data_IF_070098209819
#
_entry.id   IF_070098209819
#
_cell.length_a   1.000
_cell.length_b   1.000
_cell.length_c   1.000
_cell.angle_alpha   90.00
_cell.angle_beta   90.00
_cell.angle_gamma   90.00
#
_symmetry.space_group_name_H-M   'P 1'
#
loop_
_entity.id
_entity.type
_entity.pdbx_description
1 polymer ?
#
# COMPACT_ATOMS: atom_id res chain seq x y z
N UNK A 1 -0.12 29.40 4.86
CA UNK A 1 1.54 28.33 4.95
C UNK A 1 0.82 27.01 4.23
N UNK A 2 0.69 27.06 2.84
CA UNK A 2 0.76 25.70 1.85
C UNK A 2 1.55 25.41 0.98
N UNK A 3 2.73 26.02 1.04
CA UNK A 3 3.99 25.82 0.32
C UNK A 3 4.79 25.16 1.28
N UNK A 4 4.71 25.03 2.59
CA UNK A 4 5.73 24.23 3.81
C UNK A 4 5.38 22.76 3.40
N UNK A 5 3.84 22.91 3.71
CA UNK A 5 3.19 21.25 3.57
C UNK A 5 3.09 20.32 2.43
N UNK A 6 3.06 21.12 1.14
CA UNK A 6 3.69 20.23 -0.17
C UNK A 6 5.20 19.95 -0.19
N UNK A 7 5.81 20.59 0.69
CA UNK A 7 7.38 20.36 0.36
C UNK A 7 7.77 19.33 1.23
N UNK A 8 7.34 18.91 2.41
CA UNK A 8 7.44 18.39 3.71
C UNK A 8 6.83 16.89 3.28
N UNK A 9 5.53 16.68 2.41
CA UNK A 9 4.70 15.42 1.91
C UNK A 9 5.85 15.14 0.82
N UNK A 10 6.10 15.78 -0.15
CA UNK A 10 7.07 15.36 -1.26
C UNK A 10 8.23 15.02 -0.83
N UNK A 11 8.86 15.11 -0.07
CA UNK A 11 10.33 14.79 0.55
C UNK A 11 9.89 12.84 1.55
N UNK A 12 9.03 12.90 2.44
CA UNK A 12 8.31 12.16 3.23
C UNK A 12 7.97 10.67 1.89
N UNK A 13 7.31 11.04 1.28
CA UNK A 13 7.35 10.14 -0.47
C UNK A 13 8.68 9.54 -1.23
N UNK A 14 9.81 10.49 -1.39
CA UNK A 14 10.89 10.46 -2.08
C UNK A 14 11.49 9.55 -0.63
N UNK A 15 11.28 9.78 0.44
CA UNK A 15 12.24 8.88 1.81
C UNK A 15 11.76 7.41 1.96
N UNK A 16 10.38 7.44 1.62
CA UNK A 16 9.68 5.91 1.72
C UNK A 16 9.82 5.12 0.25
N UNK A 17 10.01 5.74 -0.71
CA UNK A 17 10.42 5.33 -2.09
C UNK A 17 11.51 4.33 -1.83
N UNK A 18 12.88 5.90 -1.46
CA UNK A 18 14.14 4.93 -1.40
C UNK A 18 14.55 3.98 -0.52
N UNK A 19 13.72 4.23 0.98
CA UNK A 19 14.00 3.05 1.41
C UNK A 19 13.50 1.50 1.33
N UNK A 20 12.00 1.62 0.24
CA UNK A 20 11.89 0.73 -0.52
C UNK A 20 13.01 -0.16 -1.30
N UNK A 21 13.97 0.70 -2.05
CA UNK A 21 14.87 0.23 -2.91
C UNK A 21 16.11 0.17 -2.37
N UNK A 22 16.38 0.67 -1.30
CA UNK A 22 17.56 0.22 -0.61
C UNK A 22 17.67 -0.50 0.75
N UNK A 23 16.30 -1.36 1.02
CA UNK A 23 15.77 -2.26 1.85
C UNK A 23 15.71 -2.13 3.25
N UNK A 24 16.26 -0.64 3.59
CA UNK A 24 15.87 -0.05 4.98
C UNK A 24 14.55 -0.25 5.93
N UNK A 25 14.53 -1.38 5.90
CA UNK A 25 13.24 -1.73 6.83
C UNK A 25 12.57 -1.22 7.94
N UNK A 26 13.60 -1.03 8.98
CA UNK A 26 13.33 -0.29 9.98
C UNK A 26 12.33 1.11 9.68
N UNK A 27 13.16 1.72 8.75
CA UNK A 27 12.49 3.01 8.59
C UNK A 27 11.51 3.28 7.60
N UNK A 28 11.49 2.09 6.63
CA UNK A 28 10.09 2.50 5.74
C UNK A 28 8.79 1.47 6.57
N UNK A 29 9.13 0.67 8.05
CA UNK A 29 8.32 0.34 8.78
C UNK A 29 7.88 1.55 9.85
N UNK A 30 8.77 2.48 10.05
CA UNK A 30 8.18 3.82 11.02
C UNK A 30 7.72 4.80 10.12
N UNK A 31 7.85 4.63 9.04
CA UNK A 31 7.50 5.57 8.28
C UNK A 31 5.86 5.48 7.61
N UNK A 32 5.81 4.04 7.48
CA UNK A 32 4.17 3.47 7.23
C UNK A 32 3.21 3.41 8.10
N UNK A 33 3.81 3.40 9.12
CA UNK A 33 3.40 3.54 10.79
C UNK A 33 2.79 4.85 10.84
N UNK A 34 3.50 6.49 10.53
CA UNK A 34 2.98 7.53 10.24
C UNK A 34 1.65 7.36 8.76
N UNK A 35 1.86 6.52 8.25
CA UNK A 35 0.88 7.22 7.08
C UNK A 35 -0.22 6.65 7.51
N UNK A 36 -1.32 7.40 6.70
CA UNK A 36 -2.57 6.99 7.29
C UNK A 36 -3.32 5.69 7.29
N UNK A 37 -4.12 5.32 7.17
CA UNK A 37 -4.66 3.63 7.05
C UNK A 37 -5.63 4.17 5.57
N UNK A 38 -5.92 5.40 5.37
CA UNK A 38 -6.19 5.71 4.07
C UNK A 38 -6.06 5.85 2.82
N UNK A 39 -4.63 6.10 2.85
CA UNK A 39 -3.81 6.71 2.31
C UNK A 39 -2.95 4.86 1.76
N UNK A 40 -2.96 4.16 2.56
CA UNK A 40 -2.54 2.23 2.70
C UNK A 40 -3.87 1.42 2.08
N UNK A 41 -4.45 1.98 1.96
CA UNK A 41 -6.09 1.65 1.14
C UNK A 41 -5.82 1.62 -0.53
N UNK A 42 -5.64 3.31 -0.70
CA UNK A 42 -5.44 4.25 -2.01
C UNK A 42 -3.96 3.66 -2.65
N UNK A 43 -2.68 3.02 -1.40
CA UNK A 43 -1.70 2.38 -1.96
C UNK A 43 -1.61 0.65 -2.63
N UNK A 44 -2.74 0.14 -1.62
CA UNK A 44 -2.89 -0.92 -1.86
C UNK A 44 -3.73 -1.13 -2.94
N UNK A 45 -4.88 -0.30 -3.33
CA UNK A 45 -5.50 -0.10 -4.24
C UNK A 45 -4.50 0.20 -5.82
N UNK A 46 -4.06 0.55 -5.35
CA UNK A 46 -2.87 1.00 -6.94
C UNK A 46 -1.57 -0.04 -7.05
N UNK A 47 -1.70 -0.76 -6.15
CA UNK A 47 -0.75 -2.29 -6.52
C UNK A 47 -1.40 -2.77 -7.12
N UNK A 48 -2.66 -3.65 -6.20
CA UNK A 48 -3.90 -4.21 -7.20
C UNK A 48 -3.80 -4.31 -8.76
N UNK A 49 -4.11 -2.65 -9.13
CA UNK A 49 -3.93 -1.80 -10.61
C UNK A 49 -3.16 -2.34 -11.74
N UNK A 50 -1.88 -2.11 -10.62
CA UNK A 50 -0.86 -1.63 -11.40
C UNK A 50 -0.12 -2.96 -11.65
N UNK A 51 -0.02 -3.37 -10.22
CA UNK A 51 1.45 -4.91 -10.03
C UNK A 51 0.62 -5.66 -9.31
N UNK A 52 -0.60 -6.23 -10.21
CA UNK A 52 -1.34 -7.80 -9.50
C UNK A 52 -0.61 -8.65 -9.14
N UNK A 53 0.80 -8.60 -9.33
CA UNK A 53 1.94 -9.83 -8.86
C UNK A 53 2.49 -9.81 -7.76
N UNK A 54 2.28 -8.20 -7.49
CA UNK A 54 2.93 -8.01 -6.20
C UNK A 54 1.63 -7.63 -5.45
N UNK A 55 0.87 -7.47 -5.52
CA UNK A 55 -0.81 -7.52 -4.62
C UNK A 55 -0.60 -9.04 -4.13
N UNK A 56 -0.43 -10.22 -4.53
CA UNK A 56 -0.33 -11.32 -3.97
C UNK A 56 0.96 -11.71 -3.20
N UNK A 57 2.47 -10.92 -2.94
CA UNK A 57 3.16 -11.35 -2.35
C UNK A 57 3.34 -10.81 -1.42
N UNK A 58 2.54 -8.98 -0.63
CA UNK A 58 2.85 -8.22 0.64
C UNK A 58 1.27 -8.68 1.26
N UNK A 59 1.60 -9.11 2.43
CA UNK A 59 0.58 -9.61 3.78
C UNK A 59 0.14 -10.55 3.52
N UNK A 60 0.60 -11.68 2.50
CA UNK A 60 0.31 -13.10 1.74
C UNK A 60 0.99 -14.45 3.04
N UNK A 61 1.98 -14.10 3.83
CA UNK A 61 2.79 -14.38 5.01
C UNK A 61 2.35 -15.05 6.34
N UNK A 62 3.06 -15.87 6.84
CA UNK A 62 3.21 -16.05 8.21
C UNK A 62 3.82 -15.56 8.93
N UNK A 63 4.94 -14.85 8.92
CA UNK A 63 5.86 -14.52 9.62
C UNK A 63 5.14 -13.40 10.71
N UNK A 64 4.70 -12.86 11.03
CA UNK A 64 4.13 -11.96 11.88
C UNK A 64 2.96 -11.90 12.25
N UNK A 65 2.44 -13.67 12.79
CA UNK A 65 1.37 -14.37 13.32
C UNK A 65 1.09 -14.06 14.83
N UNK A 66 1.97 -13.61 15.30
CA UNK A 66 1.91 -13.18 16.56
C UNK A 66 1.80 -14.76 17.47
N UNK A 67 0.69 -14.50 18.42
CA UNK A 67 0.33 -16.18 19.25
C UNK A 67 -0.66 -16.75 18.36
N UNK A 68 -0.77 -16.20 17.01
CA UNK A 68 -2.16 -16.43 15.81
C UNK A 68 -1.36 -18.36 16.30
N UNK A 69 -2.13 -19.37 15.78
CA UNK A 69 -1.76 -20.71 15.28
C UNK A 69 -3.06 -21.41 14.22
N UNK A 70 -4.74 -20.41 14.30
CA UNK A 70 -5.52 -20.70 13.19
C UNK A 70 -5.79 -19.92 12.24
N UNK A 71 -5.41 -18.44 12.54
CA UNK A 71 -6.01 -17.44 11.09
C UNK A 71 -5.73 -17.95 9.85
N UNK A 72 -7.00 -17.63 9.01
CA UNK A 72 -6.98 -18.12 7.41
C UNK A 72 -7.18 -16.68 6.75
N UNK A 73 -7.71 -16.43 7.54
CA UNK A 73 -8.47 -15.02 6.69
C UNK A 73 -8.44 -13.79 7.38
N UNK A 74 -8.14 -12.46 6.60
CA UNK A 74 -8.45 -11.32 7.30
C UNK A 74 -9.79 -10.87 7.37
N UNK A 75 -9.89 -10.46 8.57
CA UNK A 75 -11.10 -9.62 9.10
C UNK A 75 -10.72 -8.96 10.92
N UNK A 76 -11.69 -8.11 10.71
CA UNK A 76 -11.72 -7.23 12.22
C UNK A 76 -12.78 -7.68 13.18
N UNK A 77 -13.41 -9.03 12.93
CA UNK A 77 -13.95 -9.43 13.71
C UNK A 77 -13.45 -11.11 14.58
N UNK A 78 -12.69 -10.62 15.53
CA UNK A 78 -11.45 -11.24 15.85
C UNK A 78 -12.14 -11.47 17.60
N UNK A 79 -13.78 -11.88 17.48
CA UNK A 79 -14.50 -12.43 18.81
C UNK A 79 -14.28 -14.01 19.14
N UNK A 80 -13.93 -14.91 18.18
CA UNK A 80 -13.61 -16.29 18.28
C UNK A 80 -12.56 -16.70 17.23
N UNK A 81 -12.08 -17.26 18.16
CA UNK A 81 -11.05 -18.26 17.49
C UNK A 81 -11.50 -19.78 16.50
N UNK A 82 -12.82 -19.63 16.55
CA UNK A 82 -13.52 -20.81 15.18
C UNK A 82 -13.56 -19.86 14.00
N UNK A 83 -13.36 -18.63 14.15
CA UNK A 83 -13.89 -18.06 12.77
C UNK A 83 -12.42 -17.93 12.07
N UNK A 84 -11.22 -18.13 12.86
CA UNK A 84 -9.76 -18.14 11.79
C UNK A 84 -9.67 -16.53 11.41
N UNK A 85 -10.14 -15.70 11.55
CA UNK A 85 -9.65 -14.11 11.66
C UNK A 85 -8.70 -14.18 12.40
N UNK A 86 -7.89 -12.67 11.44
CA UNK A 86 -6.87 -11.85 11.72
C UNK A 86 -6.91 -10.64 11.18
N UNK A 87 -6.46 -9.90 12.08
CA UNK A 87 -6.23 -8.49 11.61
C UNK A 87 -4.76 -8.15 11.34
N UNK A 88 -4.00 -9.09 11.51
CA UNK A 88 -2.37 -9.12 11.55
C UNK A 88 -1.97 -8.96 9.95
N UNK A 89 -1.09 -8.24 9.34
CA UNK A 89 -0.66 -8.32 7.99
C UNK A 89 0.13 -9.78 8.11
N UNK A 90 0.59 -10.61 7.27
CA UNK A 90 1.14 -11.93 7.28
C UNK A 90 1.20 -12.72 8.44
N UNK A 91 -0.25 -12.61 9.15
CA UNK A 91 -0.61 -13.11 10.33
C UNK A 91 -0.79 -14.76 9.94
N UNK A 92 -1.22 -14.94 8.83
CA UNK A 92 -1.87 -16.24 8.66
C UNK A 92 -1.19 -17.39 8.76
N UNK A 93 -1.82 -18.41 9.04
CA UNK A 93 -1.07 -19.54 9.33
C UNK A 93 -0.46 -20.41 7.93
N UNK A 94 -1.30 -20.43 6.87
CA UNK A 94 -1.00 -21.14 5.81
C UNK A 94 -1.09 -19.83 4.74
N UNK A 95 0.29 -19.91 3.86
CA UNK A 95 0.23 -18.84 2.89
C UNK A 95 -0.32 -19.27 1.98
N UNK A 96 -1.65 -18.41 1.37
CA UNK A 96 -2.97 -18.37 1.14
C UNK A 96 -3.21 -17.64 -0.33
N UNK A 97 -3.80 -17.64 -1.01
CA UNK A 97 -4.64 -16.48 -2.05
C UNK A 97 -4.82 -15.33 -1.85
N UNK A 98 -4.34 -15.12 0.08
CA UNK A 98 -4.80 -13.41 0.28
C UNK A 98 -3.77 -12.24 -0.44
N UNK A 99 -4.24 -11.27 -0.16
CA UNK A 99 -4.07 -10.45 -1.17
C UNK A 99 -3.59 -8.94 -0.11
N UNK A 100 -2.72 -8.22 -0.53
CA UNK A 100 -2.46 -6.97 -0.02
C UNK A 100 -3.40 -6.03 -0.16
N UNK A 101 -4.16 -5.94 -1.11
CA UNK A 101 -5.67 -5.47 -1.43
C UNK A 101 -6.96 -6.30 -0.28
N UNK A 102 -6.81 -6.92 -0.51
CA UNK A 102 -8.06 -7.60 0.41
C UNK A 102 -7.33 -7.49 2.24
N UNK A 103 -6.27 -7.55 2.38
CA UNK A 103 -6.02 -6.85 4.14
C UNK A 103 -6.10 -5.38 4.03
N UNK A 104 -6.05 -4.93 3.15
CA UNK A 104 -6.36 -3.51 3.50
C UNK A 104 -7.88 -3.07 3.31
N UNK A 105 -8.40 -3.40 2.66
CA UNK A 105 -10.12 -3.80 2.40
C UNK A 105 -10.82 -4.43 3.50
N UNK A 106 -10.55 -5.70 3.84
CA UNK A 106 -11.39 -6.05 5.16
C UNK A 106 -10.20 -5.60 6.70
N UNK A 107 -9.66 -5.28 6.71
CA UNK A 107 -8.82 -4.83 7.66
C UNK A 107 -8.52 -3.58 8.07
N UNK A 108 -7.72 -2.66 7.68
CA UNK A 108 -7.16 -1.07 7.05
C UNK A 108 -8.57 -0.58 7.26
N UNK A 109 -9.48 -0.37 6.29
CA UNK A 109 -10.61 0.33 5.65
C UNK A 109 -11.85 0.37 6.70
N UNK A 110 -12.11 -1.12 7.50
CA UNK A 110 -13.26 -0.96 8.34
C UNK A 110 -13.16 0.11 9.26
N UNK A 111 -12.32 0.19 10.05
CA UNK A 111 -12.34 0.96 11.42
C UNK A 111 -11.35 1.63 11.89
N UNK A 112 -9.81 1.25 11.00
CA UNK A 112 -8.99 2.01 11.22
C UNK A 112 -8.11 1.88 12.39
N UNK A 113 -8.51 0.98 13.40
CA UNK A 113 -8.19 0.52 14.68
C UNK A 113 -7.37 -0.55 14.81
N UNK A 114 -6.71 -1.94 13.65
CA UNK A 114 -6.32 -2.42 13.56
C UNK A 114 -4.83 -2.10 12.49
N UNK A 115 -4.61 -0.64 12.14
CA UNK A 115 -3.17 -0.04 11.33
C UNK A 115 -3.07 0.76 12.47
N UNK A 116 -1.23 1.33 12.92
CA UNK A 116 -0.96 0.38 12.16
C UNK A 116 -0.49 -0.43 12.99
N UNK A 117 -1.06 -0.91 14.67
CA UNK A 117 -0.43 -2.00 15.36
C UNK A 117 -1.86 -2.99 14.71
N UNK A 118 -1.28 -4.13 14.56
CA UNK A 118 -2.44 -5.48 13.67
C UNK A 118 -2.95 -5.75 15.09
N UNK A 119 -3.82 -6.76 15.12
CA UNK A 119 -4.25 -7.64 16.05
C UNK A 119 -4.62 -9.00 15.52
N UNK A 120 -4.50 -10.12 16.41
CA UNK A 120 -5.03 -11.55 16.34
C UNK A 120 -6.23 -12.23 17.12
N UNK A 121 -6.64 -13.58 17.07
CA UNK A 121 -7.40 -13.43 17.80
C UNK A 121 -7.12 -15.02 19.06
N UNK A 122 -7.17 -14.19 20.19
CA UNK A 122 -6.98 -15.06 21.08
C UNK A 122 -7.96 -16.11 21.55
N UNK A 123 -7.34 -17.08 22.90
CA UNK A 123 -7.94 -17.94 23.33
C UNK A 123 -9.56 -17.38 23.95
N UNK A 124 -9.52 -16.22 24.35
CA UNK A 124 -10.07 -15.56 25.15
C UNK A 124 -10.96 -14.54 24.78
N UNK A 125 -10.28 -13.78 23.99
CA UNK A 125 -10.69 -12.13 23.50
C UNK A 125 -9.42 -11.91 22.32
N UNK A 126 -9.79 -11.10 21.34
CA UNK A 126 -8.34 -10.17 20.43
C UNK A 126 -7.41 -9.67 21.28
N UNK A 127 -6.23 -9.86 20.57
CA UNK A 127 -5.25 -9.22 21.56
C UNK A 127 -4.59 -8.38 20.14
N UNK A 128 -4.02 -7.46 20.62
CA UNK A 128 -2.60 -6.97 20.24
C UNK A 128 -1.22 -7.33 19.90
N UNK A 129 -0.74 -7.24 18.87
CA UNK A 129 0.66 -7.42 18.58
C UNK A 129 1.15 -6.25 19.42
N UNK A 130 2.72 -7.06 18.93
CA UNK A 130 4.10 -5.60 18.86
C UNK A 130 3.24 -4.14 19.03
N UNK A 131 3.85 -2.76 18.70
CA UNK A 131 3.49 -1.78 18.37
C UNK A 131 4.02 -1.72 16.94
N UNK A 132 3.12 -1.19 15.75
CA UNK A 132 3.20 -0.87 14.95
C UNK A 132 3.44 -2.30 13.72
N UNK A 133 3.56 -3.88 14.12
CA UNK A 133 3.27 -4.75 13.80
C UNK A 133 2.81 -4.55 12.24
N UNK A 134 1.91 -4.06 12.08
CA UNK A 134 1.36 -4.46 10.76
C UNK A 134 2.57 -3.51 9.75
N UNK A 135 2.32 -2.62 10.24
CA UNK A 135 3.64 -1.47 9.17
C UNK A 135 4.71 -2.01 9.14
N UNK A 136 5.21 -2.72 9.94
CA UNK A 136 6.74 -3.81 10.27
C UNK A 136 6.01 -4.91 9.17
N UNK A 137 5.53 -5.34 9.26
CA UNK A 137 5.32 -6.35 8.29
C UNK A 137 4.99 -6.45 6.85
N UNK A 138 4.38 -5.33 6.61
CA UNK A 138 4.36 -4.50 5.27
C UNK A 138 5.30 -4.19 4.78
N UNK A 139 6.39 -2.94 5.30
CA UNK A 139 7.69 -2.70 5.17
C UNK A 139 8.38 -4.14 4.89
N UNK A 140 8.54 -5.42 5.86
CA UNK A 140 9.17 -6.73 5.44
C UNK A 140 8.93 -7.23 3.93
N UNK A 141 7.97 -7.35 3.88
CA UNK A 141 7.42 -7.72 2.92
C UNK A 141 7.80 -7.13 1.08
N UNK A 142 7.26 -5.99 1.41
CA UNK A 142 8.29 -4.84 0.50
C UNK A 142 9.49 -4.72 0.45
N UNK A 143 9.80 -4.98 1.21
CA UNK A 143 11.97 -5.26 0.92
C UNK A 143 12.46 -6.69 0.51
N UNK A 144 11.42 -7.30 0.82
CA UNK A 144 11.86 -8.93 0.20
C UNK A 144 11.49 -9.00 -1.76
N UNK A 145 10.90 -7.74 -1.85
CA UNK A 145 10.55 -8.11 -3.35
C UNK A 145 11.99 -7.79 -4.04
N UNK A 146 11.78 -8.35 -5.19
CA UNK A 146 12.88 -7.79 -6.39
C UNK A 146 13.10 -6.77 -6.54
N UNK A 147 14.30 -5.96 -7.17
CA UNK A 147 14.86 -5.01 -7.47
C UNK A 147 13.68 -4.17 -8.26
N UNK A 148 13.28 -5.12 -9.59
CA UNK A 148 12.12 -4.55 -10.43
C UNK A 148 10.83 -4.08 -9.37
N UNK A 149 10.23 -5.03 -8.80
CA UNK A 149 9.10 -4.86 -7.90
C UNK A 149 9.38 -4.01 -6.69
N UNK A 150 10.55 -4.05 -6.55
CA UNK A 150 10.82 -2.26 -5.42
C UNK A 150 10.44 -0.85 -6.21
N UNK A 151 11.29 -1.57 -7.63
CA UNK A 151 11.13 0.24 -8.43
C UNK A 151 9.68 0.60 -8.65
N UNK A 152 8.58 -0.49 -8.71
CA UNK A 152 7.20 -0.46 -8.98
C UNK A 152 6.67 -0.03 -7.83
N UNK A 153 6.82 -0.50 -6.96
CA UNK A 153 6.40 -0.19 -5.62
C UNK A 153 6.37 1.23 -5.13
N UNK A 154 7.73 1.41 -5.18
CA UNK A 154 8.46 2.34 -4.89
C UNK A 154 7.83 4.10 -5.56
N UNK A 155 8.03 4.06 -6.81
CA UNK A 155 6.92 4.90 -7.97
C UNK A 155 5.23 4.60 -7.77
N UNK A 156 4.75 3.46 -6.84
CA UNK A 156 3.47 3.48 -6.36
C UNK A 156 3.29 4.62 -5.41
N UNK A 157 3.91 4.65 -4.05
CA UNK A 157 3.81 4.06 -2.70
C UNK A 157 4.17 6.65 -3.41
N UNK A 158 5.51 6.66 -3.81
CA UNK A 158 5.06 7.98 -3.74
C UNK A 158 3.82 8.79 -4.62
N UNK A 159 3.39 8.23 -5.77
CA UNK A 159 2.53 8.57 -6.17
C UNK A 159 1.22 8.87 -5.35
N UNK A 160 1.19 7.75 -4.53
CA UNK A 160 -0.04 7.67 -3.68
C UNK A 160 -0.34 8.64 -2.21
N UNK A 161 1.12 8.98 -1.90
CA UNK A 161 1.72 9.86 -0.63
C UNK A 161 1.76 11.49 -1.08
N UNK A 162 2.03 11.90 -2.47
CA UNK A 162 2.56 12.75 -2.44
C UNK A 162 1.40 13.36 -2.21
N UNK A 163 0.24 13.21 -2.60
CA UNK A 163 -1.31 13.46 -2.96
C UNK A 163 -1.48 13.84 -4.50
N UNK A 164 -2.05 12.58 -5.35
CA UNK A 164 -2.76 12.70 -6.57
C UNK A 164 -3.07 14.10 -6.45
N UNK A 165 -2.88 15.63 -6.71
CA UNK A 165 -3.27 16.35 -7.17
C UNK A 165 -3.70 15.68 -8.91
N UNK A 166 -4.83 15.32 -9.29
CA UNK A 166 -5.25 15.08 -10.27
C UNK A 166 -4.99 16.01 -11.27
N UNK A 167 -3.53 15.33 -12.44
CA UNK A 167 -3.42 16.09 -13.41
C UNK A 167 -5.22 16.46 -14.02
N UNK A 168 -5.03 18.34 -14.33
CA UNK A 168 -6.43 18.96 -14.57
C UNK A 168 -6.46 17.68 -15.96
N UNK A 169 -7.24 17.52 -16.44
CA UNK A 169 -7.29 16.74 -17.80
C UNK A 169 -7.50 17.96 -18.57
N UNK A 170 -6.81 18.82 -18.60
CA UNK A 170 -6.91 19.65 -19.70
C UNK A 170 -7.05 18.71 -20.79
N UNK A 171 -8.14 18.14 -21.83
CA UNK A 171 -8.47 17.73 -22.49
C UNK A 171 -6.89 17.87 -23.92
N UNK A 172 -6.46 17.37 -23.66
CA UNK A 172 -5.51 16.62 -24.95
C UNK A 172 -5.91 16.16 -26.13
N UNK A 173 -6.91 17.27 -26.78
CA UNK A 173 -7.60 16.71 -28.35
C UNK A 173 -6.12 17.10 -29.01
N UNK A 174 -5.93 15.69 -29.28
CA UNK A 174 -4.13 15.53 -30.43
C UNK A 174 -5.48 15.98 -31.96
N UNK A 175 -4.76 16.87 -32.64
CA UNK A 175 -4.86 16.50 -33.77
C UNK A 175 -3.37 17.76 -34.00
N UNK A 176 -2.42 17.12 -33.92
CA UNK A 176 -1.56 16.71 -34.79
C UNK A 176 -1.12 17.76 -36.06
N UNK A 177 0.75 18.17 -35.62
CA UNK A 177 1.64 17.93 -36.67
C UNK A 177 2.13 18.85 -37.32
N UNK A 178 3.55 19.76 -36.85
CA UNK A 178 4.62 20.29 -37.69
C UNK A 178 4.21 20.52 -39.36
N UNK A 179 4.19 22.33 -39.49
CA UNK A 179 5.85 22.98 -40.58
C UNK A 179 5.23 22.03 -42.32
N UNK A 180 5.03 23.56 -42.69
CA UNK A 180 5.42 24.07 -44.05
C UNK A 180 4.69 23.35 -45.26
N UNK A 181 3.79 23.84 -46.16
CA UNK A 181 4.23 24.28 -47.56
C UNK A 181 3.03 24.74 -48.35
N UNK A 182 3.70 25.98 -49.11
CA UNK A 182 2.81 26.81 -49.84
C UNK A 182 1.94 26.32 -50.73
N UNK A 183 0.27 26.07 -50.83
CA UNK A 183 -0.37 26.51 -52.24
C UNK A 183 -1.66 26.69 -51.38
N UNK A 184 -1.98 27.86 -52.15
CA UNK A 184 -2.06 28.31 -53.07
C UNK A 184 -3.62 28.13 -53.66
N UNK A 185 -4.63 29.08 -53.55
CA UNK A 185 -5.69 28.79 -54.91
C UNK A 185 -6.59 28.17 -54.40
N UNK A 186 -7.49 28.64 -54.75
CA UNK A 186 -9.35 28.34 -54.49
C UNK A 186 -10.16 27.99 -53.58
N UNK A 187 -11.39 28.48 -53.61
CA UNK A 187 -12.15 28.94 -54.30
C UNK A 187 -12.74 30.15 -53.50
N UNK A 188 -13.97 30.71 -53.96
CA UNK A 188 -15.03 31.98 -53.69
C UNK A 188 -14.94 32.73 -52.78
#
# INVERSE_FOLDING_TARGET
NEEDEADTVYLLAKELAYDVVTGQTDNLAAALAKTSGKDIVQFANAVKISAPNIDKQVCTGSHAKGGDTTATTFSTNLASNTDNNTAQCSGLTTKGENKFSTFAKEVVLQDNKHWPTGSYTGSSAAKENEQNSNAKAVATDLTKLTSDEKTIVAGLLAKTIEGGEVVEIRAVSSTSVMALELWVCWLL
#
